data_IF_616347906524
#
_entry.id   IF_616347906524
#
_cell.length_a   1.000
_cell.length_b   1.000
_cell.length_c   1.000
_cell.angle_alpha   90.00
_cell.angle_beta   90.00
_cell.angle_gamma   90.00
#
_symmetry.space_group_name_H-M   'P 1'
#
loop_
_entity.id
_entity.type
_entity.pdbx_description
1 polymer ?
#
# COMPACT_ATOMS: atom_id res chain seq x y z
N UNK A 1 3.88 -0.52 3.20
CA UNK A 1 3.73 -1.20 4.52
C UNK A 1 2.80 -2.31 3.72
N UNK A 2 2.63 -3.65 4.61
CA UNK A 2 1.42 -4.40 4.12
C UNK A 2 0.03 -3.94 4.78
N UNK A 3 -0.96 -3.65 4.80
CA UNK A 3 -2.25 -3.49 5.44
C UNK A 3 -3.10 -5.48 5.49
N UNK A 4 -3.06 -5.58 6.94
CA UNK A 4 -3.90 -6.80 7.27
C UNK A 4 -5.40 -5.85 7.20
N UNK A 5 -6.72 -6.37 6.82
CA UNK A 5 -7.68 -6.21 6.95
C UNK A 5 -8.53 -6.26 8.35
N UNK A 6 -8.36 -7.85 8.35
CA UNK A 6 -9.30 -8.34 9.83
C UNK A 6 -8.72 -7.36 10.60
N UNK A 7 -7.56 -7.21 11.26
CA UNK A 7 -6.62 -6.68 12.34
C UNK A 7 -6.85 -5.25 12.02
N UNK A 8 -7.24 -4.42 11.24
CA UNK A 8 -6.82 -2.89 10.58
C UNK A 8 -5.49 -2.94 11.18
N UNK A 9 -4.31 -3.10 10.80
CA UNK A 9 -2.90 -2.89 11.10
C UNK A 9 -2.27 -2.98 10.45
N UNK A 10 -0.87 -2.26 10.13
CA UNK A 10 0.26 -2.83 8.99
C UNK A 10 1.07 -3.03 9.67
N UNK A 11 1.90 -3.48 8.50
CA UNK A 11 3.41 -4.43 8.70
C UNK A 11 4.36 -3.67 8.22
N UNK A 12 5.39 -3.40 8.25
CA UNK A 12 6.73 -2.88 7.74
C UNK A 12 7.00 -4.41 7.40
N UNK A 13 7.32 -4.45 5.90
CA UNK A 13 8.37 -5.53 5.24
C UNK A 13 8.88 -5.27 4.34
N UNK A 14 10.20 -5.29 4.35
CA UNK A 14 11.33 -5.16 3.39
C UNK A 14 11.23 -6.30 1.93
N UNK A 15 10.96 -5.45 1.04
CA UNK A 15 10.70 -5.57 -0.45
C UNK A 15 12.19 -5.51 -1.00
N UNK A 16 12.55 -6.45 -2.20
CA UNK A 16 13.15 -6.22 -3.65
C UNK A 16 12.57 -5.59 -4.28
N UNK A 17 13.26 -4.33 -5.12
CA UNK A 17 13.02 -3.55 -5.61
C UNK A 17 13.19 -3.86 -7.35
N UNK A 18 12.40 -3.43 -8.04
CA UNK A 18 13.64 -3.92 -9.80
C UNK A 18 13.29 -2.68 -10.06
N UNK A 19 12.64 -2.34 -11.50
CA UNK A 19 12.61 -1.18 -12.17
C UNK A 19 12.20 0.11 -11.51
N UNK A 20 12.14 1.00 -11.95
CA UNK A 20 11.69 2.63 -11.33
C UNK A 20 11.46 3.37 -12.30
N UNK A 21 9.63 3.67 -12.46
CA UNK A 21 9.71 4.45 -13.88
C UNK A 21 8.26 5.16 -13.35
N UNK A 22 7.83 6.62 -14.06
CA UNK A 22 6.66 7.10 -13.84
C UNK A 22 5.94 7.17 -12.84
N UNK A 23 6.11 7.22 -11.51
CA UNK A 23 6.02 7.01 -10.43
C UNK A 23 5.38 5.86 -10.06
N UNK A 24 6.13 4.50 -10.53
CA UNK A 24 5.31 3.25 -10.22
C UNK A 24 7.20 2.64 -9.69
N UNK A 25 6.95 1.21 -8.99
CA UNK A 25 7.92 0.52 -8.59
C UNK A 25 7.66 -0.51 -8.84
N UNK A 26 8.21 -0.94 -9.03
CA UNK A 26 8.50 -2.84 -9.58
C UNK A 26 8.75 -3.37 -8.01
N UNK A 27 8.06 -4.80 -8.01
CA UNK A 27 8.53 -5.60 -6.51
C UNK A 27 8.84 -6.60 -7.40
N UNK A 28 10.34 -7.67 -6.58
CA UNK A 28 10.68 -8.18 -7.65
C UNK A 28 10.57 -9.41 -6.14
N UNK A 29 10.25 -9.23 -5.25
CA UNK A 29 10.49 -10.20 -3.87
C UNK A 29 10.07 -9.51 -2.69
N UNK A 30 9.25 -10.42 -1.69
CA UNK A 30 8.73 -9.75 -0.56
C UNK A 30 7.50 -9.40 0.03
N UNK A 31 6.47 -9.78 -1.46
CA UNK A 31 5.05 -9.99 -1.29
C UNK A 31 4.86 -10.79 -2.08
N UNK A 32 3.32 -11.47 -1.54
CA UNK A 32 2.78 -12.17 -2.33
C UNK A 32 1.81 -11.85 -2.73
N UNK A 33 1.19 -12.24 -4.05
CA UNK A 33 -0.13 -11.94 -4.53
C UNK A 33 -1.34 -11.96 -3.83
N UNK A 34 -2.61 -10.80 -4.22
CA UNK A 34 -3.36 -10.51 -2.76
C UNK A 34 -3.20 -9.94 -1.59
N UNK A 35 -1.70 -9.24 -1.26
CA UNK A 35 -1.85 -8.37 -0.01
C UNK A 35 -2.06 -6.89 -0.42
N UNK A 36 -2.57 -6.01 0.39
CA UNK A 36 -2.88 -5.05 0.29
C UNK A 36 -1.60 -3.79 0.70
N UNK A 37 -1.55 -3.04 -0.12
CA UNK A 37 -0.46 -1.75 0.17
C UNK A 37 -0.73 -1.05 0.45
N UNK A 38 -0.11 0.08 1.41
CA UNK A 38 -0.01 1.30 1.73
C UNK A 38 0.44 2.16 0.86
N UNK A 39 -0.19 2.84 0.03
CA UNK A 39 0.42 3.90 -1.03
C UNK A 39 0.40 4.99 -0.83
N UNK A 40 -0.47 5.63 0.36
CA UNK A 40 -0.82 6.99 1.15
C UNK A 40 -0.94 7.07 2.33
N UNK A 41 -0.34 7.88 3.07
CA UNK A 41 -0.77 8.51 4.34
C UNK A 41 0.48 7.37 5.12
N UNK A 42 1.91 6.87 4.21
CA UNK A 42 2.71 6.56 4.70
C UNK A 42 3.39 7.23 6.35
N UNK A 43 3.68 8.36 6.33
CA UNK A 43 4.42 9.21 6.65
C UNK A 43 4.50 9.09 8.10
N UNK A 44 3.49 8.50 8.96
CA UNK A 44 3.25 8.90 10.34
C UNK A 44 3.40 7.09 10.83
N UNK A 45 3.17 6.01 9.76
CA UNK A 45 3.21 4.49 10.07
C UNK A 45 4.04 4.11 11.05
N UNK A 46 4.31 3.25 12.01
CA UNK A 46 5.14 2.53 12.91
C UNK A 46 4.52 1.18 12.18
N UNK A 47 5.90 -0.28 12.58
CA UNK A 47 5.48 -1.15 12.70
C UNK A 47 4.23 -1.81 13.33
N UNK A 48 3.23 -2.41 12.87
CA UNK A 48 2.00 -2.67 13.87
C UNK A 48 0.98 -1.81 13.81
N UNK A 49 0.82 -0.76 13.46
CA UNK A 49 0.00 0.71 13.73
C UNK A 49 -1.26 0.35 13.30
N UNK A 50 -2.09 0.47 13.94
CA UNK A 50 -3.45 0.67 13.60
C UNK A 50 -3.68 1.84 12.88
N UNK A 51 -4.51 1.17 11.42
CA UNK A 51 -5.34 2.32 10.56
C UNK A 51 -6.07 1.77 10.28
N UNK A 52 -7.10 3.39 9.63
CA UNK A 52 -8.26 3.67 9.41
C UNK A 52 -8.35 3.34 7.73
N UNK A 53 -8.88 2.78 6.74
CA UNK A 53 -8.82 2.94 5.14
C UNK A 53 -9.70 4.11 4.83
N UNK A 54 -9.19 5.20 4.00
CA UNK A 54 -10.06 5.68 4.09
C UNK A 54 -10.42 6.13 2.48
N UNK A 55 -11.82 5.36 2.07
CA UNK A 55 -11.56 5.19 0.86
C UNK A 55 -12.44 6.42 0.36
N UNK A 56 -11.74 7.12 -0.97
CA UNK A 56 -12.47 7.65 -1.66
C UNK A 56 -12.67 6.34 -3.26
N UNK A 57 -14.22 5.58 -2.99
CA UNK A 57 -14.36 4.34 -3.94
C UNK A 57 -13.77 4.80 -5.31
N UNK A 58 -12.84 4.17 -6.03
CA UNK A 58 -11.73 4.04 -6.92
C UNK A 58 -13.01 3.95 -8.05
N UNK A 59 -13.83 3.31 -7.85
CA UNK A 59 -15.30 4.00 -9.12
C UNK A 59 -14.96 5.04 -9.91
N UNK A 60 -15.19 6.09 -8.46
CA UNK A 60 -15.19 7.77 -8.76
C UNK A 60 -13.89 8.31 -9.36
N UNK A 61 -12.90 7.26 -9.80
CA UNK A 61 -11.78 7.86 -10.30
C UNK A 61 -11.11 7.59 -12.00
N UNK A 62 -12.45 8.30 -12.51
CA UNK A 62 -12.80 8.99 -14.16
C UNK A 62 -12.91 10.31 -14.36
N UNK A 63 -12.07 11.23 -13.24
CA UNK A 63 -12.53 12.95 -13.51
C UNK A 63 -11.86 13.15 -14.01
N UNK A 64 -12.59 13.19 -15.69
CA UNK A 64 -11.94 13.53 -16.54
C UNK A 64 -11.61 15.65 -16.00
N UNK A 65 -10.73 16.45 -16.64
CA UNK A 65 -10.84 17.56 -16.33
C UNK A 65 -10.21 18.04 -17.25
#
# INVERSE_FOLDING_TARGET
>A
YVYHPEQKRVERREVKLGLRSRGQAEILAGLKEKELLVVDGVLKLVDGATVQVITDDPASGNGAK
#
